data_IF_411074397360
#
_entry.id   IF_411074397360
#
_cell.length_a   1.000
_cell.length_b   1.000
_cell.length_c   1.000
_cell.angle_alpha   90.00
_cell.angle_beta   90.00
_cell.angle_gamma   90.00
#
_symmetry.space_group_name_H-M   'P 1'
#
loop_
_entity.id
_entity.type
_entity.pdbx_description
1 polymer ?
#
# COMPACT_ATOMS: atom_id res chain seq x y z
N UNK A 1 6.20 18.95 -3.48
CA UNK A 1 7.14 17.85 -3.11
C UNK A 1 7.83 17.20 -4.17
N UNK A 2 7.15 16.29 -5.10
CA UNK A 2 7.46 15.54 -5.70
C UNK A 2 8.58 16.64 -6.63
N UNK A 3 7.91 17.51 -7.84
CA UNK A 3 9.09 18.24 -8.97
C UNK A 3 10.14 19.16 -7.54
N UNK A 4 10.15 19.36 -6.42
CA UNK A 4 11.27 20.01 -5.97
C UNK A 4 12.33 18.98 -5.62
N UNK A 5 11.64 17.90 -5.38
CA UNK A 5 12.63 16.13 -5.21
C UNK A 5 13.48 15.85 -6.63
N UNK A 6 12.58 16.23 -7.38
CA UNK A 6 12.94 15.67 -8.94
C UNK A 6 12.49 13.95 -8.28
N UNK A 7 11.28 13.93 -8.03
CA UNK A 7 11.06 12.59 -7.65
C UNK A 7 9.58 11.67 -8.78
N UNK A 8 10.09 10.44 -8.45
CA UNK A 8 8.61 9.72 -9.52
C UNK A 8 7.63 9.56 -8.76
N UNK A 9 6.29 9.70 -8.77
CA UNK A 9 5.06 10.00 -8.38
C UNK A 9 4.77 8.68 -8.91
N UNK A 10 4.31 7.42 -7.50
CA UNK A 10 3.58 6.51 -7.81
C UNK A 10 2.49 6.22 -6.96
N UNK A 11 1.04 6.30 -7.69
CA UNK A 11 -0.33 5.61 -6.66
C UNK A 11 -0.19 4.22 -6.79
N UNK A 12 0.04 3.18 -5.83
CA UNK A 12 -0.49 1.97 -5.76
C UNK A 12 -1.70 2.21 -5.42
N UNK A 13 -2.70 1.13 -6.12
CA UNK A 13 -4.26 0.96 -6.07
C UNK A 13 -4.24 -0.27 -4.96
N UNK A 14 -5.50 -0.07 -4.26
CA UNK A 14 -5.31 -0.91 -2.72
C UNK A 14 -6.05 -2.28 -3.50
N UNK A 15 -5.75 -3.73 -3.05
CA UNK A 15 -6.66 -4.64 -3.67
C UNK A 15 -8.15 -4.59 -2.95
N UNK A 16 -9.03 -5.34 -4.07
CA UNK A 16 -10.46 -4.76 -3.98
C UNK A 16 -11.13 -3.64 -4.22
N UNK A 17 -10.07 -2.51 -4.65
CA UNK A 17 -10.32 -1.48 -4.73
C UNK A 17 -10.12 -0.74 -6.29
N UNK A 18 -11.13 -0.20 -7.29
CA UNK A 18 -10.67 0.10 -9.03
C UNK A 18 -10.99 -1.16 -9.71
N UNK A 19 -9.51 -1.47 -10.00
CA UNK A 19 -9.69 -2.41 -10.85
C UNK A 19 -8.24 -3.45 -10.21
N UNK A 20 -8.06 -3.32 -9.29
CA UNK A 20 -6.83 -4.48 -9.02
C UNK A 20 -7.83 -5.40 -7.62
N UNK A 21 -7.76 -6.42 -8.52
CA UNK A 21 -8.74 -7.42 -7.77
C UNK A 21 -7.71 -9.03 -7.96
N UNK A 22 -7.73 -9.56 -6.72
CA UNK A 22 -6.95 -10.88 -6.79
C UNK A 22 -7.32 -11.47 -7.79
N UNK A 23 -6.55 -12.46 -8.69
CA UNK A 23 -7.24 -13.64 -9.18
C UNK A 23 -7.46 -14.88 -8.07
N UNK A 24 -8.81 -14.95 -7.87
CA UNK A 24 -9.24 -15.68 -7.14
C UNK A 24 -9.71 -17.40 -8.40
N UNK A 25 -10.56 -17.82 -7.36
CA UNK A 25 -11.09 -19.15 -7.32
C UNK A 25 -11.37 -19.52 -9.43
N UNK A 26 -10.59 -19.91 -10.21
CA UNK A 26 -11.07 -20.07 -11.67
C UNK A 26 -10.28 -18.96 -12.77
N UNK A 27 -10.09 -17.90 -11.73
CA UNK A 27 -9.18 -16.61 -12.73
C UNK A 27 -10.27 -15.68 -12.96
N UNK A 28 -11.26 -14.90 -11.92
CA UNK A 28 -12.33 -14.27 -12.70
C UNK A 28 -11.37 -13.32 -11.48
N UNK A 29 -11.19 -11.96 -12.70
CA UNK A 29 -11.01 -10.54 -12.48
C UNK A 29 -12.38 -10.23 -11.57
N UNK A 30 -12.61 -9.75 -10.24
CA UNK A 30 -13.33 -9.00 -9.93
C UNK A 30 -14.56 -9.35 -8.88
N UNK A 31 -13.95 -10.86 -8.93
CA UNK A 31 -14.31 -11.47 -7.66
C UNK A 31 -14.54 -11.14 -6.31
N UNK A 32 -15.90 -10.61 -5.93
CA UNK A 32 -15.99 -10.00 -4.22
C UNK A 32 -16.71 -11.18 -3.47
N UNK A 33 -16.65 -12.03 -3.85
CA UNK A 33 -17.03 -13.68 -3.09
C UNK A 33 -17.25 -13.62 -1.77
N UNK A 34 -17.41 -14.38 -0.77
CA UNK A 34 -17.13 -14.37 0.55
C UNK A 34 -15.68 -14.86 1.13
N UNK A 35 -15.16 -15.65 0.19
CA UNK A 35 -14.03 -16.82 -0.33
C UNK A 35 -13.20 -15.53 -0.20
N UNK A 36 -13.28 -15.27 -1.70
CA UNK A 36 -12.71 -13.67 -2.06
C UNK A 36 -11.71 -12.82 -1.21
N UNK A 37 -13.06 -12.27 -0.64
CA UNK A 37 -12.85 -11.55 0.53
C UNK A 37 -12.00 -11.61 1.88
N UNK A 38 -11.63 -13.31 2.16
CA UNK A 38 -11.00 -13.02 3.30
C UNK A 38 -9.87 -12.44 3.10
N UNK A 39 -9.19 -12.11 1.40
CA UNK A 39 -8.07 -11.70 1.00
C UNK A 39 -7.76 -10.05 1.12
N UNK A 40 -8.89 -9.97 1.64
CA UNK A 40 -9.34 -8.14 1.85
C UNK A 40 -8.86 -8.03 3.72
N UNK A 41 -7.49 -7.83 3.76
CA UNK A 41 -6.82 -7.38 5.12
C UNK A 41 -5.83 -6.55 4.90
N UNK A 42 -5.72 -5.71 5.45
CA UNK A 42 -4.18 -4.86 6.19
C UNK A 42 -2.89 -5.58 5.99
N UNK A 43 -2.79 -6.48 6.31
CA UNK A 43 -1.65 -7.79 6.67
C UNK A 43 -1.16 -7.84 4.80
N UNK A 44 -2.52 -8.20 4.44
CA UNK A 44 -1.84 -8.88 2.84
C UNK A 44 -2.12 -7.41 2.09
N UNK A 45 -2.75 -6.27 2.22
CA UNK A 45 -2.61 -5.15 1.62
C UNK A 45 -0.83 -4.37 1.62
N UNK A 46 -0.38 -4.56 3.02
CA UNK A 46 1.14 -4.73 3.21
C UNK A 46 2.12 -4.98 2.61
N UNK A 47 1.49 -6.40 2.53
CA UNK A 47 2.75 -7.17 1.77
C UNK A 47 2.64 -6.85 0.00
N UNK A 48 1.35 -6.76 -0.28
CA UNK A 48 1.50 -5.76 -2.00
C UNK A 48 2.57 -5.10 -1.83
N UNK A 49 2.08 -3.87 -0.86
CA UNK A 49 3.56 -2.22 -0.99
C UNK A 49 4.81 -3.22 -0.92
N UNK A 50 4.67 -4.16 -0.06
CA UNK A 50 6.45 -4.21 -0.09
C UNK A 50 6.94 -5.22 -1.06
N UNK A 51 6.27 -5.82 -1.58
CA UNK A 51 6.21 -6.76 -3.09
C UNK A 51 6.34 -5.78 -3.98
N UNK A 52 6.00 -4.55 -4.32
CA UNK A 52 5.72 -3.49 -5.15
C UNK A 52 7.12 -2.98 -5.34
N UNK A 53 7.33 -2.20 -3.93
CA UNK A 53 8.30 -1.53 -3.68
C UNK A 53 9.66 -2.55 -4.25
N UNK A 54 10.08 -3.88 -3.54
CA UNK A 54 10.41 -4.68 -3.67
C UNK A 54 10.88 -5.05 -5.31
N UNK A 55 10.01 -4.78 -6.20
CA UNK A 55 10.12 -5.47 -7.72
C UNK A 55 9.35 -4.46 -8.73
N UNK A 56 9.27 -3.19 -8.40
CA UNK A 56 8.90 -2.21 -9.71
C UNK A 56 10.28 -2.09 -10.13
N UNK A 57 9.83 -2.13 -11.01
CA UNK A 57 10.34 -0.90 -12.78
C UNK A 57 9.59 -0.33 -13.05
N UNK A 58 10.16 0.55 -13.59
CA UNK A 58 9.75 2.15 -14.36
C UNK A 58 10.59 1.84 -15.59
N UNK A 59 9.70 1.73 -16.77
CA UNK A 59 10.57 1.36 -17.93
C UNK A 59 12.27 0.66 -17.84
N UNK A 60 13.07 0.95 -18.69
CA UNK A 60 14.53 0.32 -19.08
C UNK A 60 15.42 1.44 -18.05
N UNK A 61 14.55 1.59 -16.71
CA UNK A 61 15.74 2.84 -15.32
C UNK A 61 15.81 1.90 -14.80
N UNK A 62 17.11 1.55 -14.79
CA UNK A 62 18.28 1.10 -13.63
C UNK A 62 18.31 1.94 -11.93
N UNK A 63 17.53 1.56 -11.18
CA UNK A 63 17.76 3.15 -10.19
C UNK A 63 18.65 1.96 -9.00
N UNK A 64 19.91 2.68 -8.74
CA UNK A 64 20.35 2.54 -8.10
C UNK A 64 20.13 3.28 -6.59
N UNK A 65 19.56 2.22 -5.88
CA UNK A 65 19.60 2.02 -4.40
C UNK A 65 18.13 3.52 -3.79
N UNK A 66 17.34 3.08 -4.98
CA UNK A 66 16.27 3.92 -4.60
C UNK A 66 15.75 4.55 -3.26
N UNK A 67 15.64 5.87 -3.18
CA UNK A 67 14.83 5.99 -1.13
C UNK A 67 13.57 6.53 -1.92
N UNK A 68 12.51 4.95 -1.21
CA UNK A 68 11.66 5.39 -1.13
C UNK A 68 10.61 5.77 0.20
N UNK A 69 9.73 7.33 -0.31
CA UNK A 69 8.90 7.97 0.96
C UNK A 69 7.55 7.39 0.71
N UNK A 70 6.48 6.94 1.50
CA UNK A 70 5.48 6.97 1.69
C UNK A 70 4.76 7.44 1.84
N UNK A 71 3.46 8.01 1.13
CA UNK A 71 2.42 8.93 1.10
C UNK A 71 1.01 8.34 1.59
N UNK A 72 0.45 8.61 2.55
CA UNK A 72 -1.13 8.40 3.03
C UNK A 72 -1.90 9.08 3.78
N UNK A 73 -3.31 9.25 3.17
CA UNK A 73 -4.49 9.68 4.36
C UNK A 73 -5.58 8.91 4.66
N UNK A 74 -5.30 9.37 5.81
CA UNK A 74 -6.87 8.54 6.52
C UNK A 74 -6.72 6.86 6.57
N UNK A 75 -7.10 6.13 6.26
CA UNK A 75 -6.81 4.62 6.29
C UNK A 75 -5.30 4.50 5.16
N UNK A 76 -5.30 4.52 4.28
CA UNK A 76 -3.80 4.48 3.84
C UNK A 76 -2.62 5.41 4.45
N UNK A 77 -2.94 6.28 5.52
CA UNK A 77 -1.83 7.01 6.44
C UNK A 77 -1.81 5.95 7.50
N UNK A 78 -2.68 5.31 7.90
CA UNK A 78 -2.32 4.11 8.54
C UNK A 78 -1.55 2.81 8.13
N UNK A 79 -1.91 2.63 7.01
CA UNK A 79 -1.18 1.57 6.15
C UNK A 79 0.32 2.52 5.58
N UNK A 80 0.59 3.13 5.73
CA UNK A 80 2.11 4.33 5.22
C UNK A 80 2.72 4.28 7.00
N UNK A 81 2.00 4.24 8.03
CA UNK A 81 2.67 4.29 9.32
C UNK A 81 2.92 2.55 9.49
N UNK A 82 1.89 1.77 9.58
CA UNK A 82 2.16 0.09 9.86
C UNK A 82 3.44 -0.14 8.57
N UNK A 83 3.36 -0.16 7.51
CA UNK A 83 4.44 -0.06 6.37
C UNK A 83 5.71 -0.19 7.31
N UNK A 84 6.13 0.96 7.65
CA UNK A 84 7.13 1.59 8.16
C UNK A 84 7.57 0.81 9.79
N UNK A 85 6.90 0.24 10.28
CA UNK A 85 6.92 0.22 11.69
C UNK A 85 7.01 -1.47 10.96
N UNK A 86 6.31 -2.77 10.29
CA UNK A 86 6.36 -4.05 10.01
C UNK A 86 7.68 -4.17 8.78
N UNK A 87 7.85 -3.47 8.09
CA UNK A 87 8.76 -3.67 7.14
C UNK A 87 9.99 -2.51 7.03
N UNK A 88 10.52 -2.26 7.50
CA UNK A 88 11.91 -1.33 8.32
C UNK A 88 13.17 -0.97 7.29
N UNK A 89 12.79 -1.36 6.19
CA UNK A 89 13.98 -1.38 5.27
C UNK A 89 13.02 -1.32 3.88
N UNK A 90 12.25 -1.08 3.68
CA UNK A 90 11.47 -0.72 1.99
C UNK A 90 11.15 0.53 1.80
N UNK A 91 11.30 1.60 2.85
CA UNK A 91 11.15 2.89 2.58
C UNK A 91 11.90 3.50 4.13
N UNK A 92 12.41 4.44 3.46
CA UNK A 92 13.15 5.99 4.60
C UNK A 92 12.10 6.61 5.43
N UNK A 93 11.35 6.85 5.14
CA UNK A 93 10.39 7.34 5.78
C UNK A 93 8.74 7.53 4.95
N UNK A 94 8.36 8.06 5.81
CA UNK A 94 6.57 7.95 4.98
C UNK A 94 5.70 9.67 5.83
N UNK A 95 5.23 9.80 5.25
CA UNK A 95 4.03 10.95 5.56
C UNK A 95 2.67 10.41 5.78
N UNK A 96 2.08 10.28 6.96
CA UNK A 96 1.29 9.35 7.16
C UNK A 96 0.00 10.13 7.75
N UNK A 97 -0.71 11.25 6.96
CA UNK A 97 -1.50 12.23 7.21
C UNK A 97 -3.13 11.55 7.87
N UNK A 98 -3.21 12.30 9.26
CA UNK A 98 -4.53 12.26 9.53
C UNK A 98 -4.98 10.06 9.88
N UNK A 99 -3.40 9.32 10.04
CA UNK A 99 -3.49 8.11 10.51
C UNK A 99 -4.27 7.83 11.72
N UNK A 100 -5.37 7.09 11.76
CA UNK A 100 -5.96 6.26 13.18
C UNK A 100 -5.25 5.30 13.28
N UNK A 101 -4.19 5.20 13.77
CA UNK A 101 -3.04 4.15 14.31
C UNK A 101 -3.86 4.00 15.64
N UNK A 102 -4.88 4.41 16.55
CA UNK A 102 -5.40 3.69 17.56
C UNK A 102 -6.64 3.39 17.15
N UNK A 103 -6.78 1.96 17.53
CA UNK A 103 -8.02 1.48 16.82
C UNK A 103 -8.51 1.73 18.25
N UNK A 104 -9.96 1.64 18.14
CA UNK A 104 -11.17 1.84 18.98
C UNK A 104 -12.03 0.78 18.04
N UNK A 105 -12.30 -0.17 19.14
CA UNK A 105 -12.77 -1.21 18.89
C UNK A 105 -14.32 -0.96 19.07
N UNK A 106 -14.85 -0.16 19.61
CA UNK A 106 -16.19 0.42 20.06
C UNK A 106 -15.47 2.20 20.31
N UNK A 107 -16.78 2.23 18.79
CA UNK A 107 -17.22 3.94 19.19
C UNK A 107 -17.94 4.20 19.82
N UNK A 108 -18.28 4.74 21.03
CA UNK A 108 -19.00 5.31 21.67
C UNK A 108 -19.68 6.49 21.15
N UNK A 109 -20.74 7.06 20.65
CA UNK A 109 -21.09 8.25 20.49
C UNK A 109 -21.73 8.99 21.71
#
# INVERSE_FOLDING_TARGET
MAKTHNALIIQLEHRFFGKSYPITNGGTIGDMSVDALQLLTPQQALEDLANFIKTFKYKNIEWKNPKWILFGGSYPGTLCAWSRAFYTDISVGGICSSAPLWVKLDFSG
#
